data_IF_895275972426
#
_entry.id   IF_895275972426
#
_cell.length_a   1.000
_cell.length_b   1.000
_cell.length_c   1.000
_cell.angle_alpha   90.00
_cell.angle_beta   90.00
_cell.angle_gamma   90.00
#
_symmetry.space_group_name_H-M   'P 1'
#
loop_
_entity.id
_entity.type
_entity.pdbx_description
1 polymer ?
#
# COMPACT_ATOMS: atom_id res chain seq x y z
N UNK A 1 -15.67 -1.26 58.73
CA UNK A 1 -14.25 -0.90 58.29
C UNK A 1 -14.38 -0.95 56.60
N UNK A 2 -14.73 0.04 56.63
CA UNK A 2 -14.36 -0.02 55.06
C UNK A 2 -13.00 0.60 54.00
N UNK A 3 -12.17 0.16 54.06
CA UNK A 3 -10.97 0.55 53.09
C UNK A 3 -10.97 0.81 51.93
N UNK A 4 -10.88 2.19 51.73
CA UNK A 4 -10.92 2.79 50.18
C UNK A 4 -9.78 2.11 49.60
N UNK A 5 -10.03 1.78 48.47
CA UNK A 5 -8.78 1.82 47.46
C UNK A 5 -7.81 2.75 47.08
N UNK A 6 -6.37 2.32 47.24
CA UNK A 6 -5.43 2.99 46.74
C UNK A 6 -5.77 3.38 44.98
N UNK A 7 -5.36 5.45 44.70
CA UNK A 7 -5.63 5.41 43.75
C UNK A 7 -4.64 5.41 43.08
N UNK A 8 -4.81 4.69 42.08
CA UNK A 8 -3.90 4.26 40.90
C UNK A 8 -3.42 5.32 40.00
N UNK A 9 -2.13 5.78 40.24
CA UNK A 9 -1.72 6.90 39.52
C UNK A 9 -1.66 6.50 37.98
N UNK A 10 -2.19 7.20 37.52
CA UNK A 10 -2.05 6.57 35.46
C UNK A 10 -1.12 7.90 35.75
N UNK A 11 0.17 7.04 35.06
CA UNK A 11 1.74 7.46 34.83
C UNK A 11 1.25 7.94 33.49
N UNK A 12 0.49 8.68 32.80
CA UNK A 12 0.47 9.69 31.78
C UNK A 12 2.37 10.21 31.52
N UNK A 13 2.92 8.89 30.78
CA UNK A 13 4.04 8.57 30.15
C UNK A 13 3.40 9.93 29.23
N UNK A 14 4.63 10.92 28.79
CA UNK A 14 4.49 12.04 27.96
C UNK A 14 4.93 10.94 26.75
N UNK A 15 3.65 10.86 26.31
CA UNK A 15 3.60 10.58 24.46
C UNK A 15 3.79 11.81 23.71
N UNK A 16 5.44 11.44 24.12
CA UNK A 16 5.78 12.61 23.07
C UNK A 16 5.28 13.23 21.43
N UNK A 17 4.49 14.51 21.36
CA UNK A 17 3.52 14.63 20.09
C UNK A 17 4.63 14.56 19.04
N UNK A 18 4.14 14.18 18.36
CA UNK A 18 4.40 13.60 17.02
C UNK A 18 4.46 14.81 15.85
N UNK A 19 5.62 14.67 15.80
CA UNK A 19 6.25 16.38 14.97
C UNK A 19 5.17 16.40 13.47
N UNK A 20 4.35 17.45 13.44
CA UNK A 20 3.34 17.55 11.98
C UNK A 20 4.17 16.94 10.88
N UNK A 21 5.59 17.57 10.90
CA UNK A 21 6.80 17.95 9.66
C UNK A 21 7.23 16.04 9.58
N UNK A 22 7.01 15.18 10.45
CA UNK A 22 7.60 13.83 10.15
C UNK A 22 6.19 12.86 9.95
N UNK A 23 5.00 13.54 10.24
CA UNK A 23 3.73 12.46 9.85
C UNK A 23 3.35 12.83 8.12
N UNK A 24 3.54 14.20 7.82
CA UNK A 24 3.69 14.84 6.64
C UNK A 24 4.95 13.82 5.68
N UNK A 25 5.99 13.94 6.02
CA UNK A 25 6.72 13.20 5.12
C UNK A 25 6.73 11.49 5.49
N UNK A 26 6.59 11.08 5.99
CA UNK A 26 5.96 9.60 6.15
C UNK A 26 4.86 9.23 5.29
N UNK A 27 3.53 10.05 5.39
CA UNK A 27 2.84 9.95 3.84
C UNK A 27 3.66 9.92 3.04
N UNK A 28 4.16 11.36 3.19
CA UNK A 28 4.95 11.35 1.31
C UNK A 28 5.47 9.90 1.21
N UNK A 29 6.59 9.85 1.67
CA UNK A 29 7.00 8.20 1.33
C UNK A 29 6.44 6.99 1.43
N UNK A 30 5.42 7.21 2.23
CA UNK A 30 4.45 5.65 2.43
C UNK A 30 3.37 5.70 0.54
N UNK A 31 3.10 6.90 -0.04
CA UNK A 31 2.53 7.24 -1.10
C UNK A 31 3.34 6.56 -2.30
N UNK A 32 4.86 7.27 -2.19
CA UNK A 32 5.74 7.21 -3.04
C UNK A 32 6.04 5.61 -3.40
N UNK A 33 6.33 4.85 -1.80
CA UNK A 33 6.36 3.99 -2.35
C UNK A 33 5.66 2.38 -3.46
N UNK A 34 3.89 3.00 -2.56
CA UNK A 34 2.51 2.50 -3.32
C UNK A 34 2.96 2.89 -4.63
N UNK A 35 3.28 4.13 -5.26
CA UNK A 35 3.36 4.51 -6.50
C UNK A 35 4.88 3.82 -6.96
N UNK A 36 5.70 4.02 -6.68
CA UNK A 36 7.00 2.74 -6.90
C UNK A 36 6.36 1.20 -7.57
N UNK A 37 6.10 0.34 -6.76
CA UNK A 37 5.79 -0.55 -6.77
C UNK A 37 4.44 -0.84 -8.52
N UNK A 38 3.80 0.20 -7.99
CA UNK A 38 3.00 0.05 -9.66
C UNK A 38 3.45 0.50 -10.67
N UNK A 39 4.91 1.29 -10.53
CA UNK A 39 5.46 1.29 -12.14
C UNK A 39 6.58 0.17 -12.01
N UNK A 40 6.80 -0.30 -11.04
CA UNK A 40 7.81 -1.61 -11.76
C UNK A 40 6.84 -2.71 -12.12
N UNK A 41 5.52 -2.85 -11.49
CA UNK A 41 4.90 -3.83 -12.14
C UNK A 41 3.88 -3.26 -13.34
N UNK A 42 3.87 -2.02 -13.64
CA UNK A 42 3.41 -1.73 -14.70
C UNK A 42 4.58 -2.07 -16.17
N UNK A 43 5.97 -1.82 -15.60
CA UNK A 43 6.83 -2.17 -16.72
C UNK A 43 7.06 -3.21 -16.59
N UNK A 44 7.16 -4.36 -15.61
CA UNK A 44 6.64 -5.83 -16.19
C UNK A 44 5.64 -6.19 -17.05
N UNK A 45 4.55 -5.56 -16.56
CA UNK A 45 3.30 -5.94 -17.34
C UNK A 45 3.90 -5.61 -18.82
N UNK A 46 4.32 -4.53 -19.61
CA UNK A 46 4.59 -3.90 -20.94
C UNK A 46 5.94 -4.68 -21.67
N UNK A 47 6.51 -5.23 -20.79
CA UNK A 47 7.65 -5.84 -21.02
C UNK A 47 7.96 -7.72 -20.87
N UNK A 48 7.46 -7.61 -19.91
CA UNK A 48 7.39 -9.12 -18.97
C UNK A 48 6.16 -10.33 -18.94
N UNK A 49 5.64 -9.77 -18.36
CA UNK A 49 4.51 -10.33 -17.98
C UNK A 49 3.53 -10.89 -19.31
N UNK A 50 3.12 -10.57 -20.01
CA UNK A 50 2.78 -11.20 -21.37
C UNK A 50 3.33 -12.35 -21.74
N UNK A 51 4.75 -12.43 -22.44
CA UNK A 51 5.11 -13.44 -23.09
C UNK A 51 5.03 -14.80 -21.53
N UNK A 52 6.05 -14.13 -20.89
CA UNK A 52 6.11 -15.11 -19.49
C UNK A 52 4.82 -16.18 -19.06
N UNK A 53 3.20 -15.39 -18.85
CA UNK A 53 2.30 -15.78 -18.25
C UNK A 53 1.26 -16.27 -19.06
N UNK A 54 1.32 -15.94 -20.52
CA UNK A 54 -0.39 -16.37 -21.12
C UNK A 54 0.21 -17.12 -22.55
N UNK A 55 -0.52 -17.79 -22.73
CA UNK A 55 -0.17 -18.59 -24.33
C UNK A 55 0.05 -18.02 -25.17
N UNK A 56 1.11 -18.92 -25.44
CA UNK A 56 1.97 -18.42 -26.96
C UNK A 56 1.08 -18.11 -28.21
N UNK A 57 0.69 -17.80 -29.03
CA UNK A 57 0.11 -17.37 -30.16
C UNK A 57 -0.19 -16.23 -30.97
N UNK A 58 -0.38 -15.08 -30.06
CA UNK A 58 -0.94 -13.52 -30.66
C UNK A 58 -0.28 -12.98 -28.98
N UNK A 59 0.86 -11.85 -29.85
CA UNK A 59 1.48 -10.83 -28.80
C UNK A 59 0.54 -9.72 -28.57
N UNK A 60 0.02 -9.55 -29.20
CA UNK A 60 -1.35 -8.43 -28.96
C UNK A 60 -2.26 -9.33 -27.42
N UNK A 61 -2.50 -10.05 -27.88
CA UNK A 61 -3.75 -11.34 -27.03
C UNK A 61 -2.78 -11.12 -25.82
N UNK A 62 -1.81 -11.29 -26.08
CA UNK A 62 -0.73 -11.44 -24.11
C UNK A 62 -0.57 -10.33 -23.60
N UNK A 63 -0.21 -9.36 -24.62
CA UNK A 63 0.02 -7.73 -24.08
C UNK A 63 -1.47 -7.29 -23.22
N UNK A 64 -2.48 -7.54 -23.97
CA UNK A 64 -3.77 -6.72 -23.64
C UNK A 64 -4.15 -7.74 -22.39
N UNK A 65 -3.79 -8.81 -21.88
CA UNK A 65 -4.30 -9.48 -20.79
C UNK A 65 -3.46 -9.20 -19.72
N UNK A 66 -2.03 -9.07 -19.79
CA UNK A 66 -1.11 -8.17 -19.03
C UNK A 66 -1.44 -7.19 -18.54
N UNK A 67 -1.51 -5.96 -19.30
CA UNK A 67 -2.42 -4.87 -18.46
C UNK A 67 -3.75 -4.69 -18.14
N UNK A 68 -4.71 -5.78 -18.54
CA UNK A 68 -5.87 -6.44 -17.68
C UNK A 68 -5.78 -6.14 -16.49
N UNK A 69 -4.31 -7.41 -16.32
CA UNK A 69 -4.05 -7.65 -15.16
C UNK A 69 -3.67 -6.38 -14.18
N UNK A 70 -2.84 -5.65 -14.62
CA UNK A 70 -2.65 -4.33 -14.08
C UNK A 70 -3.49 -3.52 -13.77
N UNK A 71 -5.01 -3.50 -14.68
CA UNK A 71 -5.74 -2.49 -14.52
C UNK A 71 -6.74 -3.00 -13.39
N UNK A 72 -6.48 -4.27 -12.94
CA UNK A 72 -7.16 -4.57 -11.98
C UNK A 72 -6.95 -4.11 -10.63
N UNK A 73 -5.51 -3.70 -10.68
CA UNK A 73 -5.01 -3.22 -9.56
C UNK A 73 -5.28 -1.58 -9.05
N UNK A 74 -6.30 -1.47 -10.09
CA UNK A 74 -6.76 0.09 -9.95
C UNK A 74 -8.41 0.49 -9.71
N UNK A 75 -9.02 -0.92 -9.40
CA UNK A 75 -10.03 -1.43 -9.32
C UNK A 75 -10.24 -2.07 -7.55
N UNK A 76 -9.17 -2.52 -7.30
CA UNK A 76 -8.58 -3.25 -6.12
C UNK A 76 -8.52 -2.02 -4.66
N UNK A 77 -7.21 -0.74 -5.25
CA UNK A 77 -7.05 -0.15 -4.49
C UNK A 77 -8.18 0.66 -4.17
N UNK A 78 -9.25 1.70 -4.85
CA UNK A 78 -10.50 2.11 -4.01
C UNK A 78 -11.20 0.78 -3.24
N UNK A 79 -11.62 -0.23 -3.33
CA UNK A 79 -12.25 -1.11 -2.23
C UNK A 79 -11.15 -1.23 -1.45
N UNK A 80 -9.49 -1.04 -1.17
CA UNK A 80 -9.06 -1.46 -0.42
C UNK A 80 -8.98 0.28 0.94
N UNK A 81 -9.17 0.91 0.26
CA UNK A 81 -9.58 1.99 1.29
C UNK A 81 -10.54 2.76 1.75
N UNK A 82 -11.40 1.67 2.19
CA UNK A 82 -12.34 1.74 2.79
C UNK A 82 -12.50 0.89 4.53
#
# INVERSE_FOLDING_TARGET
MSASPPAVAHATGSAGTISHKRIVFASFIGTAIEFYDFYVYATAAALVIGPVFFPHGSATAQALSAFVTFGIAFIARPIGSF
#
